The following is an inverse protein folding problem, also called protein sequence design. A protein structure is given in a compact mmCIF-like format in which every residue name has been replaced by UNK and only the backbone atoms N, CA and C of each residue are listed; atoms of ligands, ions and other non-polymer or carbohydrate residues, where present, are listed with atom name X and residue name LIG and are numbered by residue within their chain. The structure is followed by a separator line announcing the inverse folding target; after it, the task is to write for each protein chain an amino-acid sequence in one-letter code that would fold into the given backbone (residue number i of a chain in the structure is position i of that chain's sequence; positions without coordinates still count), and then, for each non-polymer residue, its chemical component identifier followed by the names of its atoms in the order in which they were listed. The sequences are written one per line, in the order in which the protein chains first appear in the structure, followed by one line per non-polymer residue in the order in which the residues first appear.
data_IF_460573651520
#
_entry.id   IF_460573651520
#
_cell.length_a   1.000
_cell.length_b   1.000
_cell.length_c   1.000
_cell.angle_alpha   90.00
_cell.angle_beta   90.00
_cell.angle_gamma   90.00
#
_symmetry.space_group_name_H-M   'P 1'
#
loop_
_entity.id
_entity.type
_entity.pdbx_description
1 polymer ?
#
# COMPACT_ATOMS: atom_id res chain seq x y z
N UNK A 1 -39.51 -24.62 -7.44
CA UNK A 1 -38.33 -24.62 -6.64
C UNK A 1 -37.55 -23.67 -7.07
N UNK A 2 -37.90 -22.19 -6.83
CA UNK A 2 -36.84 -21.51 -6.56
C UNK A 2 -36.51 -20.49 -5.61
N UNK A 3 -36.84 -21.27 -4.63
CA UNK A 3 -36.84 -20.21 -3.16
C UNK A 3 -35.56 -20.84 -2.18
N UNK A 4 -34.70 -22.14 -3.55
CA UNK A 4 -33.32 -22.54 -2.58
C UNK A 4 -32.05 -21.90 -3.55
N UNK A 5 -32.17 -20.86 -4.10
CA UNK A 5 -30.91 -20.31 -4.68
C UNK A 5 -30.91 -18.83 -3.68
N UNK A 6 -31.32 -18.59 -2.67
CA UNK A 6 -30.82 -17.76 -1.76
C UNK A 6 -30.10 -18.15 -1.10
N UNK A 7 -28.77 -18.62 -1.22
CA UNK A 7 -27.58 -19.14 -0.47
C UNK A 7 -27.24 -18.07 -0.13
N UNK A 8 -27.14 -17.93 1.94
CA UNK A 8 -27.46 -16.74 2.31
C UNK A 8 -25.90 -15.90 2.46
N UNK A 9 -25.81 -14.78 2.04
CA UNK A 9 -24.95 -13.78 1.38
C UNK A 9 -23.92 -13.68 2.82
N UNK A 10 -23.11 -14.97 3.07
CA UNK A 10 -21.92 -14.69 4.07
C UNK A 10 -20.55 -14.21 2.92
N UNK A 11 -20.26 -13.19 3.25
CA UNK A 11 -19.05 -12.91 2.77
C UNK A 11 -17.94 -14.09 2.40
N UNK A 12 -17.90 -14.20 1.62
CA UNK A 12 -16.54 -15.48 0.96
C UNK A 12 -15.23 -14.72 1.63
N UNK A 13 -14.16 -15.42 2.59
CA UNK A 13 -13.04 -15.40 3.01
C UNK A 13 -12.23 -14.20 1.91
N UNK A 14 -12.20 -14.30 1.49
CA UNK A 14 -12.00 -13.54 0.28
C UNK A 14 -11.73 -11.86 0.54
N UNK A 15 -13.51 -11.89 0.53
CA UNK A 15 -14.33 -10.64 0.98
C UNK A 15 -13.59 -10.19 2.39
N UNK A 16 -13.92 -11.02 3.46
CA UNK A 16 -13.50 -11.18 4.73
C UNK A 16 -12.02 -10.27 4.70
N UNK A 17 -11.35 -11.23 3.97
CA UNK A 17 -9.69 -10.39 4.37
C UNK A 17 -9.27 -9.70 4.03
N UNK A 18 -9.99 -9.28 2.41
CA UNK A 18 -9.83 -7.79 2.12
C UNK A 18 -10.64 -6.62 3.24
N UNK A 19 -11.56 -6.76 3.89
CA UNK A 19 -11.90 -6.09 4.77
C UNK A 19 -11.55 -5.79 5.87
N UNK A 20 -10.66 -7.04 6.81
CA UNK A 20 -9.79 -6.78 7.61
C UNK A 20 -8.67 -6.15 7.21
N UNK A 21 -7.94 -6.01 6.38
CA UNK A 21 -6.47 -5.18 5.80
C UNK A 21 -7.48 -3.72 5.56
N UNK A 22 -8.61 -3.33 5.57
CA UNK A 22 -9.08 -2.02 5.79
C UNK A 22 -9.19 -1.56 6.67
N UNK A 23 -9.67 -2.32 7.70
CA UNK A 23 -10.16 -2.07 9.04
C UNK A 23 -8.61 -1.76 9.84
N UNK A 24 -7.62 -2.70 9.49
CA UNK A 24 -6.48 -2.63 9.87
C UNK A 24 -5.43 -1.38 9.68
N UNK A 25 -5.76 -1.07 8.45
CA UNK A 25 -5.31 0.49 7.85
C UNK A 25 -6.03 1.36 8.78
N UNK A 26 -7.33 1.32 9.11
CA UNK A 26 -7.84 2.50 9.83
C UNK A 26 -7.12 2.44 11.13
N UNK A 27 -6.88 1.02 11.99
CA UNK A 27 -6.25 1.42 13.31
C UNK A 27 -4.67 1.38 13.24
N UNK A 28 -4.16 1.35 11.96
CA UNK A 28 -2.73 1.58 11.80
C UNK A 28 -2.75 3.42 11.78
N UNK A 29 -3.38 3.90 11.28
CA UNK A 29 -4.08 5.54 10.99
C UNK A 29 -4.28 6.26 12.55
N UNK A 30 -4.54 5.49 13.63
CA UNK A 30 -4.48 6.24 14.91
C UNK A 30 -3.86 5.59 15.67
N UNK A 31 -2.86 4.83 15.57
CA UNK A 31 -1.24 4.33 16.01
C UNK A 31 -1.63 3.22 17.30
N UNK A 32 -2.89 2.33 16.65
CA UNK A 32 -3.31 1.30 17.33
C UNK A 32 -2.86 -0.38 17.24
N UNK A 33 -1.57 0.10 17.45
CA UNK A 33 -0.89 -1.00 17.30
C UNK A 33 -1.38 -2.92 17.81
N UNK A 34 -1.27 -2.69 18.67
CA UNK A 34 -1.54 -4.06 19.25
C UNK A 34 -2.90 -4.43 18.18
N UNK A 35 -4.36 -3.71 18.18
CA UNK A 35 -5.50 -4.17 17.63
C UNK A 35 -5.03 -4.39 15.70
N UNK A 36 -4.20 -3.23 15.36
CA UNK A 36 -3.92 -3.45 13.90
C UNK A 36 -3.22 -4.77 13.46
N UNK A 37 -2.24 -5.28 14.11
CA UNK A 37 -1.28 -6.59 14.01
C UNK A 37 -2.49 -7.79 14.39
N UNK A 38 -3.50 -7.77 15.39
CA UNK A 38 -4.38 -8.98 15.79
C UNK A 38 -5.37 -8.56 14.60
N UNK A 39 -5.71 -7.80 13.81
CA UNK A 39 -6.78 -7.82 12.38
C UNK A 39 -6.18 -7.95 11.20
N UNK A 40 -4.86 -7.84 11.19
CA UNK A 40 -4.12 -8.37 9.85
C UNK A 40 -3.66 -9.96 9.82
N UNK A 41 -3.48 -10.65 11.52
CA UNK A 41 -3.53 -11.57 11.40
C UNK A 41 -4.94 -12.54 11.33
N UNK A 42 -5.80 -11.85 11.45
CA UNK A 42 -7.40 -12.08 11.18
C UNK A 42 -7.57 -12.49 9.39
N UNK A 43 -7.12 -11.24 8.45
CA UNK A 43 -7.14 -11.18 7.52
C UNK A 43 -6.44 -12.34 6.79
N UNK A 44 -4.84 -12.25 7.17
CA UNK A 44 -4.26 -13.99 6.32
C UNK A 44 -4.90 -14.78 6.95
N UNK A 45 -5.19 -14.84 8.18
CA UNK A 45 -6.34 -16.43 8.45
C UNK A 45 -7.46 -16.82 7.28
N UNK A 46 -8.27 -15.85 7.23
CA UNK A 46 -9.80 -15.64 6.09
C UNK A 46 -8.81 -15.76 4.55
N UNK A 47 -7.86 -15.42 4.06
CA UNK A 47 -7.37 -15.55 2.95
C UNK A 47 -7.00 -16.78 3.06
N UNK A 48 -6.17 -17.41 3.87
CA UNK A 48 -5.57 -18.86 3.66
C UNK A 48 -6.54 -19.95 3.46
N UNK A 49 -7.93 -19.34 3.46
CA UNK A 49 -9.29 -20.22 3.71
C UNK A 49 -9.87 -19.87 1.97
N UNK A 50 -9.32 -18.54 1.10
CA UNK A 50 -9.31 -18.40 0.10
C UNK A 50 -9.56 -19.63 -0.58
N UNK A 51 -10.75 -19.34 -1.82
CA UNK A 51 -11.39 -20.59 -2.63
C UNK A 51 -12.14 -18.99 -4.01
N UNK A 52 -10.97 -18.99 -4.57
CA UNK A 52 -10.98 -17.98 -6.22
C UNK A 52 -12.13 -18.17 -6.93
N UNK A 53 -12.77 -19.46 -6.97
CA UNK A 53 -13.78 -20.15 -7.51
C UNK A 53 -14.33 -19.78 -6.97
N UNK A 54 -14.97 -19.59 -6.03
CA UNK A 54 -16.17 -19.58 -4.73
C UNK A 54 -16.54 -18.13 -4.82
N UNK A 55 -15.70 -17.14 -5.65
CA UNK A 55 -15.54 -15.42 -5.34
C UNK A 55 -16.39 -15.09 -6.39
N UNK A 56 -16.83 -13.75 -5.80
CA UNK A 56 -17.52 -12.43 -6.67
C UNK A 56 -16.84 -12.33 -7.58
N UNK A 57 -17.22 -12.38 -8.94
CA UNK A 57 -16.88 -11.12 -10.00
C UNK A 57 -15.47 -10.36 -9.41
N UNK A 58 -16.49 -9.58 -8.77
CA UNK A 58 -15.78 -7.88 -8.68
C UNK A 58 -14.61 -8.28 -7.70
N UNK A 59 -14.62 -9.41 -6.52
CA UNK A 59 -13.22 -9.25 -5.89
C UNK A 59 -12.18 -9.96 -6.52
N UNK A 60 -12.26 -10.82 -7.97
CA UNK A 60 -11.22 -11.10 -8.79
C UNK A 60 -9.98 -10.52 -8.38
N UNK A 61 -9.80 -9.18 -8.12
CA UNK A 61 -8.30 -8.54 -7.98
C UNK A 61 -7.61 -8.69 -6.71
N UNK A 62 -8.05 -8.97 -5.49
CA UNK A 62 -8.06 -9.57 -4.83
C UNK A 62 -7.16 -10.71 -3.93
N UNK A 63 -6.05 -10.60 -4.83
CA UNK A 63 -5.37 -12.10 -4.97
C UNK A 63 -4.00 -12.12 -3.89
N UNK A 64 -2.63 -12.79 -3.93
CA UNK A 64 -1.86 -12.72 -2.98
C UNK A 64 -1.01 -11.45 -2.87
N UNK A 65 -0.64 -11.01 -3.95
CA UNK A 65 -0.25 -10.25 -4.70
C UNK A 65 -0.67 -8.55 -3.69
N UNK A 66 -1.89 -8.98 -4.02
CA UNK A 66 -2.56 -7.51 -2.86
C UNK A 66 -2.97 -7.89 -1.67
N UNK A 67 -2.79 -8.55 -1.20
CA UNK A 67 -2.61 -8.68 0.24
C UNK A 67 -2.11 -8.31 1.00
N UNK A 68 -0.71 -9.12 0.16
CA UNK A 68 0.99 -8.14 0.75
C UNK A 68 0.69 -6.56 0.31
N UNK A 69 0.40 -6.08 -0.41
CA UNK A 69 0.43 -5.16 -0.83
C UNK A 69 0.05 -4.32 0.32
N UNK A 70 -1.40 -4.95 0.48
CA UNK A 70 -2.10 -4.20 1.74
C UNK A 70 -1.71 -4.03 2.91
N UNK A 71 -0.97 -5.65 3.38
CA UNK A 71 -0.12 -5.48 4.87
C UNK A 71 0.80 -4.54 4.63
N UNK A 72 1.76 -4.01 3.32
CA UNK A 72 2.69 -3.47 3.20
C UNK A 72 2.15 -2.10 3.65
N UNK A 73 1.00 -0.92 2.91
CA UNK A 73 0.27 -0.08 3.00
C UNK A 73 -0.09 0.21 4.67
N UNK A 74 -0.40 -0.65 5.46
CA UNK A 74 -1.03 -0.93 6.77
C UNK A 74 0.47 -0.49 7.75
N UNK A 75 1.34 -1.35 7.75
CA UNK A 75 2.58 -1.45 8.32
C UNK A 75 3.46 0.00 8.26
N UNK A 76 3.47 0.07 7.27
CA UNK A 76 4.00 1.64 6.97
C UNK A 76 3.20 2.36 7.54
N UNK A 77 2.02 2.68 7.24
CA UNK A 77 1.01 3.78 7.72
C UNK A 77 1.64 3.65 9.60
N UNK A 78 1.26 2.18 10.55
CA UNK A 78 1.69 2.07 11.53
C UNK A 78 3.13 2.66 12.01
N UNK A 79 4.13 2.48 11.39
CA UNK A 79 5.21 3.19 11.50
C UNK A 79 5.53 4.48 11.89
N UNK A 80 4.47 5.09 11.48
CA UNK A 80 4.30 6.75 11.73
C UNK A 80 4.27 6.67 13.14
N UNK A 81 3.81 5.49 13.77
CA UNK A 81 3.76 6.03 15.87
C UNK A 81 4.50 4.68 16.47
N UNK A 82 5.09 3.79 15.27
CA UNK A 82 5.35 2.66 15.98
C UNK A 82 6.32 1.54 14.73
N UNK A 83 7.78 2.49 15.32
CA UNK A 83 8.76 2.03 14.48
C UNK A 83 9.34 0.39 14.04
N UNK A 84 8.83 -0.14 15.15
CA UNK A 84 8.67 -1.77 14.68
C UNK A 84 7.99 -2.24 13.89
N UNK A 85 7.05 -1.57 13.28
CA UNK A 85 6.30 -1.92 11.67
C UNK A 85 7.08 -1.70 10.54
N UNK A 86 7.98 -0.53 10.98
CA UNK A 86 8.94 -0.59 9.07
C UNK A 86 9.38 -1.78 8.79
N UNK A 87 9.92 -2.65 8.85
CA UNK A 87 10.67 -4.13 8.52
C UNK A 87 9.54 -4.96 7.96
N UNK A 88 8.70 -5.34 8.87
CA UNK A 88 6.96 -5.61 7.80
C UNK A 88 6.66 -4.84 6.81
N UNK A 89 6.69 -3.74 6.65
CA UNK A 89 6.62 -2.90 6.11
C UNK A 89 7.13 -2.85 4.69
N UNK A 90 8.59 -3.51 4.64
CA UNK A 90 9.33 -3.78 3.53
C UNK A 90 9.13 -4.78 3.29
N UNK A 91 8.72 -6.15 4.38
CA UNK A 91 9.26 -7.25 3.57
C UNK A 91 7.93 -7.92 2.96
N UNK A 92 6.58 -7.14 3.21
CA UNK A 92 5.20 -7.11 2.55
C UNK A 92 5.36 -6.43 1.13
N UNK A 93 6.04 -5.42 1.02
CA UNK A 93 5.86 -4.62 -0.11
C UNK A 93 6.67 -5.15 -1.15
N UNK A 94 8.13 -5.59 -0.51
CA UNK A 94 9.03 -6.50 -1.06
C UNK A 94 8.42 -8.09 -1.93
N UNK A 95 8.05 -8.58 -1.37
CA UNK A 95 6.84 -9.56 -1.55
C UNK A 95 5.92 -9.91 -2.64
N UNK A 96 4.62 -8.23 -2.20
CA UNK A 96 4.34 -7.91 -3.17
C UNK A 96 4.28 -7.73 -4.26
N UNK A 97 5.60 -7.15 -4.08
CA UNK A 97 6.60 -7.00 -5.78
C UNK A 97 7.02 -8.18 -6.55
N UNK A 98 7.25 -9.13 -5.91
CA UNK A 98 7.85 -10.31 -6.41
C UNK A 98 6.79 -10.92 -6.95
N UNK A 99 5.63 -10.69 -5.98
CA UNK A 99 4.11 -11.69 -6.62
C UNK A 99 3.92 -10.90 -8.26
N UNK A 100 4.27 -9.43 -8.37
CA UNK A 100 3.45 -8.96 -9.81
C UNK A 100 4.32 -9.21 -10.85
N UNK A 101 5.58 -9.81 -10.46
CA UNK A 101 7.15 -9.41 -11.70
C UNK A 101 6.54 -10.03 -13.06
N UNK A 102 4.74 -10.32 -13.51
CA UNK A 102 4.41 -11.16 -14.50
C UNK A 102 3.55 -9.72 -15.28
N UNK A 103 3.13 -9.13 -14.59
CA UNK A 103 1.59 -7.85 -14.52
C UNK A 103 1.33 -6.85 -13.59
N UNK A 104 -0.17 -6.17 -14.09
CA UNK A 104 -0.43 -5.20 -12.23
C UNK A 104 0.35 -4.36 -12.31
N UNK A 105 0.55 -3.32 -13.34
CA UNK A 105 1.26 -2.08 -13.69
C UNK A 105 0.99 -0.56 -12.83
N UNK A 106 -0.25 -0.79 -12.44
CA UNK A 106 -1.37 0.01 -11.45
C UNK A 106 -0.61 -0.46 -9.66
N UNK A 107 -0.57 -1.28 -9.30
CA UNK A 107 -0.76 -1.92 -7.87
C UNK A 107 1.02 -2.34 -7.92
N UNK A 108 1.77 -2.67 -8.90
CA UNK A 108 3.30 -2.24 -8.39
C UNK A 108 3.78 -0.52 -8.27
N UNK A 109 3.00 0.04 -8.87
CA UNK A 109 3.27 1.59 -8.63
C UNK A 109 3.29 2.03 -7.11
N UNK A 110 1.64 1.00 -6.11
CA UNK A 110 1.56 1.44 -5.21
C UNK A 110 2.58 0.77 -3.72
N UNK A 111 3.21 -0.42 -4.48
CA UNK A 111 4.11 -1.28 -3.85
C UNK A 111 5.13 -0.52 -4.08
N UNK A 112 5.86 0.38 -4.99
CA UNK A 112 6.74 1.08 -4.79
C UNK A 112 7.04 2.16 -3.84
N UNK A 113 5.89 2.62 -3.95
CA UNK A 113 5.61 3.77 -2.83
C UNK A 113 5.51 3.71 -1.66
N UNK A 114 5.09 2.32 -1.12
CA UNK A 114 4.89 2.07 0.39
C UNK A 114 6.57 1.69 0.19
N UNK A 115 7.06 0.86 -0.57
CA UNK A 115 8.60 0.48 -0.11
C UNK A 115 9.54 1.50 -0.05
N UNK A 116 9.37 2.40 -0.72
CA UNK A 116 10.25 3.80 -0.90
C UNK A 116 9.82 4.70 0.71
N UNK A 117 8.60 4.39 0.94
CA UNK A 117 8.46 5.72 2.46
C UNK A 117 9.22 4.70 3.82
N UNK A 118 8.88 3.14 3.71
CA UNK A 118 9.42 2.26 4.58
C UNK A 118 11.10 2.34 4.63
N UNK A 119 11.72 2.26 3.39
CA UNK A 119 13.47 2.61 3.69
C UNK A 119 13.80 4.49 4.09
N UNK A 120 12.84 5.16 3.48
CA UNK A 120 12.86 6.47 4.61
C UNK A 120 12.67 6.73 5.93
N UNK A 121 11.97 5.99 6.20
CA UNK A 121 11.24 5.78 7.72
C UNK A 121 12.43 4.82 8.16
N UNK A 122 13.09 4.12 7.52
CA UNK A 122 13.97 3.00 8.29
C UNK A 122 15.67 4.01 8.55
N UNK A 123 15.49 5.14 7.65
CA UNK A 123 17.03 5.98 7.76
C UNK A 123 17.65 5.38 6.47
N UNK A 124 16.98 4.95 5.66
CA UNK A 124 17.97 4.06 4.43
C UNK A 124 17.38 5.25 3.19
N UNK A 125 18.18 6.68 3.08
CA UNK A 125 17.37 7.59 2.03
C UNK A 125 17.75 7.51 0.62
N UNK A 126 19.09 6.47 0.43
CA UNK A 126 19.74 6.12 -1.13
C UNK A 126 18.39 5.37 -1.49
N UNK A 127 18.45 4.04 -0.78
CA UNK A 127 17.32 3.18 -1.11
C UNK A 127 16.23 3.28 -1.76
N UNK A 128 15.92 4.30 -0.10
CA UNK A 128 14.01 5.40 -0.43
C UNK A 128 14.10 5.56 -1.77
N UNK A 129 14.87 6.63 -2.05
CA UNK A 129 14.94 7.83 -3.69
C UNK A 129 15.05 6.70 -5.19
N UNK A 130 16.06 5.60 -4.48
CA UNK A 130 16.28 4.66 -5.87
C UNK A 130 14.37 3.90 -6.30
N UNK A 131 13.73 3.71 -5.31
CA UNK A 131 12.43 3.07 -5.47
C UNK A 131 11.49 4.16 -6.07
N UNK A 132 11.44 5.29 -5.02
CA UNK A 132 10.60 6.08 -5.04
C UNK A 132 10.57 6.67 -6.68
N UNK A 133 11.59 7.04 -7.05
CA UNK A 133 11.97 7.47 -9.03
C UNK A 133 11.87 5.73 -9.65
N UNK A 134 11.35 5.15 -9.25
CA UNK A 134 10.79 3.88 -9.70
C UNK A 134 9.26 3.94 -10.36
N UNK A 135 9.08 4.62 -8.63
CA UNK A 135 7.27 5.00 -8.45
C UNK A 135 7.01 5.94 -9.49
N UNK A 136 7.63 7.04 -9.92
CA UNK A 136 7.41 8.38 -10.18
C UNK A 136 7.21 7.84 -11.78
N UNK A 137 8.43 7.07 -12.45
CA UNK A 137 7.95 6.56 -13.99
C UNK A 137 7.23 5.62 -14.14
N UNK A 138 6.72 4.68 -12.89
CA UNK A 138 5.18 3.96 -13.24
C UNK A 138 4.19 4.61 -12.97
N UNK A 139 4.32 5.81 -12.64
CA UNK A 139 2.62 6.71 -12.15
C UNK A 139 2.54 7.41 -13.66
N UNK A 140 3.50 7.53 -14.24
CA UNK A 140 3.17 8.60 -16.10
C UNK A 140 2.74 7.54 -16.99
N UNK A 141 2.12 6.27 -16.50
CA UNK A 141 1.80 5.61 -17.55
C UNK A 141 0.38 5.20 -16.61
N UNK A 142 0.06 5.57 -15.95
CA UNK A 142 -1.16 4.79 -14.68
C UNK A 142 -1.18 5.95 -14.01
N UNK A 143 -2.62 6.65 -14.46
CA UNK A 143 -2.86 7.77 -13.99
C UNK A 143 -3.95 7.49 -13.09
N UNK A 144 -3.95 7.79 -12.09
CA UNK A 144 -5.10 7.95 -10.85
C UNK A 144 -4.53 8.79 -9.34
N UNK A 145 -6.07 9.76 -8.97
CA UNK A 145 -5.60 10.62 -8.28
C UNK A 145 -4.96 10.28 -7.00
N UNK A 146 -5.17 9.32 -6.76
CA UNK A 146 -5.50 8.26 -5.32
C UNK A 146 -3.49 7.77 -5.42
N UNK A 147 -2.93 7.87 -6.58
CA UNK A 147 -1.79 7.85 -6.77
C UNK A 147 -0.69 8.48 -6.23
N UNK A 148 -1.18 9.37 -6.60
CA UNK A 148 -0.43 11.13 -6.40
C UNK A 148 -0.81 11.72 -4.99
N UNK A 149 -1.97 11.48 -4.26
CA UNK A 149 -1.97 11.63 -3.03
C UNK A 149 -0.91 10.78 -2.51
N UNK A 150 -0.80 9.64 -2.53
CA UNK A 150 -0.05 9.01 -1.70
C UNK A 150 1.55 9.10 -1.93
N UNK A 151 1.94 9.38 -3.66
CA UNK A 151 2.69 10.70 -3.27
C UNK A 151 3.57 11.31 -3.27
N UNK A 152 2.03 12.74 -2.50
CA UNK A 152 2.44 13.70 -1.66
C UNK A 152 2.43 13.47 0.23
N UNK A 153 2.07 12.23 0.49
CA UNK A 153 2.41 11.61 1.49
C UNK A 153 3.83 11.17 1.75
N UNK A 154 4.59 10.83 0.80
CA UNK A 154 5.81 10.25 0.49
C UNK A 154 6.88 11.12 0.38
N UNK A 155 6.11 12.32 -0.18
CA UNK A 155 6.95 13.65 -0.55
C UNK A 155 7.40 14.32 1.30
N UNK A 156 5.95 14.10 2.12
CA UNK A 156 6.39 14.70 3.47
C UNK A 156 7.80 14.05 3.77
N UNK A 157 7.72 12.60 4.20
CA UNK A 157 8.67 11.98 4.67
C UNK A 157 10.49 12.64 4.31
N UNK A 158 10.83 12.71 2.63
CA UNK A 158 11.46 13.27 2.32
C UNK A 158 12.01 14.82 3.12
N UNK A 159 11.12 15.38 3.74
CA UNK A 159 11.69 16.71 4.39
C UNK A 159 12.66 16.25 5.86
N UNK A 160 12.82 15.20 6.52
CA UNK A 160 13.72 15.14 7.53
C UNK A 160 15.04 14.74 6.67
N UNK A 161 15.13 14.51 5.45
CA UNK A 161 16.53 14.37 4.75
C UNK A 161 17.16 15.65 3.22
N UNK A 162 16.23 16.57 3.88
CA UNK A 162 16.99 17.93 3.44
C UNK A 162 18.16 17.69 2.86
N UNK A 163 19.40 17.51 3.43
CA UNK A 163 20.40 17.56 3.59
C UNK A 163 21.15 16.39 2.77
N UNK A 164 20.48 15.30 2.22
CA UNK A 164 21.04 14.54 1.40
C UNK A 164 20.21 14.50 -0.07
N UNK A 165 21.76 15.09 -0.70
CA UNK A 165 21.29 15.24 -2.25
C UNK A 165 20.92 14.59 -3.25
N UNK A 166 20.96 13.30 -2.60
CA UNK A 166 19.76 12.49 -3.50
C UNK A 166 18.41 12.46 -3.23
N UNK A 167 18.10 12.88 -2.11
CA UNK A 167 16.69 13.18 -1.67
C UNK A 167 16.07 14.15 -1.63
N UNK A 168 17.45 15.36 -1.65
CA UNK A 168 17.14 16.45 -2.55
C UNK A 168 16.51 16.42 -4.24
N UNK A 169 17.21 15.53 -4.45
CA UNK A 169 17.10 15.63 -6.06
C UNK A 169 15.60 15.13 -6.46
N UNK A 170 15.29 14.05 -5.31
CA UNK A 170 14.20 13.57 -5.76
C UNK A 170 13.19 14.37 -4.95
N UNK A 171 13.01 15.08 -3.96
CA UNK A 171 12.25 16.08 -3.99
C UNK A 171 11.44 16.89 -4.99
N UNK A 172 12.71 17.74 -5.58
CA UNK A 172 12.51 18.66 -6.80
C UNK A 172 11.70 17.66 -8.35
N UNK A 173 12.06 16.36 -7.85
CA UNK A 173 11.40 15.55 -9.58
C UNK A 173 10.30 14.84 -8.92
N UNK A 174 9.84 14.84 -7.77
CA UNK A 174 7.87 14.85 -7.01
C UNK A 174 7.23 16.13 -7.57
N UNK A 175 8.01 17.25 -6.95
CA UNK A 175 7.07 18.68 -7.29
C UNK A 175 7.19 18.78 -8.58
N UNK A 176 8.18 18.68 -9.66
CA UNK A 176 7.83 19.05 -11.04
C UNK A 176 6.63 17.44 -11.72
N UNK A 177 6.81 16.48 -11.82
CA UNK A 177 6.53 15.83 -12.09
C UNK A 177 4.63 15.62 -11.85
N UNK A 178 4.19 16.68 -11.06
CA UNK A 178 2.63 17.28 -11.40
C UNK A 178 1.91 16.52 -10.14
N UNK A 179 1.75 17.51 -9.18
CA UNK A 179 0.54 17.04 -8.33
C UNK A 179 0.63 18.34 -6.97
N UNK A 180 1.29 19.48 -7.16
CA UNK A 180 0.93 20.46 -6.21
C UNK A 180 0.74 21.66 -7.03
N UNK A 181 -0.14 21.54 -7.90
CA UNK A 181 -1.23 22.85 -7.83
C UNK A 181 -2.51 23.13 -7.61
N UNK A 182 -2.64 22.94 -5.88
CA UNK A 182 -3.50 23.71 -5.36
C UNK A 182 -4.26 24.47 -5.89
N UNK A 183 -5.71 24.89 -5.70
CA UNK A 183 -6.41 25.99 -6.63
C UNK A 183 -5.83 27.08 -6.04
N UNK A 184 -5.16 28.33 -6.75
CA UNK A 184 -4.61 29.30 -6.46
C UNK A 184 -5.71 30.39 -6.47
N UNK A 185 -5.69 30.57 -5.12
CA UNK A 185 -6.98 31.22 -4.06
C UNK A 185 -6.99 32.29 -4.99
N UNK A 186 -8.00 32.92 -5.68
CA UNK A 186 -8.37 34.20 -6.53
C UNK A 186 -9.55 34.92 -5.90
#
# INVERSE_FOLDING_TARGET
ELAQRTAGERLTPTTRAMIHTVEAWAQAALGQSAECRRTLGLAEREFADARPQDDPDWIGFFDSADLHGMQALVYRTLADTDPSAVRPAQEHAQKAMELRAQGHQRSQTFDLISLASAYLLDGQPDAGAQYARLAIRSTREVSSLRTWDRLGEMQKLTGRYKDVAEVKSLHEEIADSGGLSGPTTA
#
